data_IF_505519965851
#
_entry.id   IF_505519965851
#
_cell.length_a   1.000
_cell.length_b   1.000
_cell.length_c   1.000
_cell.angle_alpha   90.00
_cell.angle_beta   90.00
_cell.angle_gamma   90.00
#
_symmetry.space_group_name_H-M   'P 1'
#
loop_
_entity.id
_entity.type
_entity.pdbx_description
1 polymer ?
#
# COMPACT_ATOMS: atom_id res chain seq x y z
N UNK A 1 -6.85 -26.47 13.08
CA UNK A 1 -8.43 -25.74 13.38
C UNK A 1 -8.33 -26.93 14.38
N UNK A 2 -8.10 -27.20 15.32
CA UNK A 2 -7.95 -28.39 16.26
C UNK A 2 -9.01 -28.22 17.47
N UNK A 3 -9.81 -27.21 17.64
CA UNK A 3 -10.76 -26.48 18.33
C UNK A 3 -12.12 -26.34 17.74
N UNK A 4 -12.26 -26.30 16.42
CA UNK A 4 -13.46 -26.05 15.64
C UNK A 4 -13.52 -24.77 15.76
N UNK A 5 -12.86 -23.40 16.29
CA UNK A 5 -13.12 -22.45 15.81
C UNK A 5 -13.02 -21.79 14.09
N UNK A 6 -13.71 -21.64 13.42
CA UNK A 6 -13.31 -20.88 12.19
C UNK A 6 -12.54 -19.82 12.02
N UNK A 7 -12.10 -19.46 10.83
CA UNK A 7 -11.12 -18.01 10.96
C UNK A 7 -12.02 -16.94 11.15
N UNK A 8 -11.18 -15.99 11.04
CA UNK A 8 -11.99 -14.64 10.78
C UNK A 8 -12.36 -14.62 9.32
N UNK A 9 -13.23 -13.53 8.91
CA UNK A 9 -13.82 -13.32 7.76
C UNK A 9 -13.03 -12.71 7.07
N UNK A 10 -12.71 -12.94 5.74
CA UNK A 10 -11.64 -12.58 4.60
C UNK A 10 -12.39 -11.02 4.30
N UNK A 11 -10.86 -9.90 4.32
CA UNK A 11 -11.09 -8.99 4.22
C UNK A 11 -10.41 -8.62 3.00
N UNK A 12 -10.88 -8.04 2.22
CA UNK A 12 -10.38 -7.23 0.86
C UNK A 12 -10.49 -6.04 0.07
N UNK A 13 -10.43 -5.18 -0.51
CA UNK A 13 -10.72 -4.09 -1.23
C UNK A 13 -12.21 -4.33 -1.43
N UNK A 14 -12.94 -3.82 -2.16
CA UNK A 14 -14.08 -3.89 -2.97
C UNK A 14 -14.62 -2.62 -3.73
N UNK A 15 -15.64 -2.47 -4.64
CA UNK A 15 -15.67 -1.76 -5.54
C UNK A 15 -17.16 -1.26 -5.02
N UNK A 16 -17.79 -1.82 -4.35
CA UNK A 16 -19.33 -1.59 -3.58
C UNK A 16 -19.36 -0.52 -2.57
N UNK A 17 -17.70 -1.21 -2.04
CA UNK A 17 -17.43 -0.30 -0.46
C UNK A 17 -17.00 0.64 -0.97
N UNK A 18 -15.98 1.42 -2.01
CA UNK A 18 -15.41 2.45 -2.86
C UNK A 18 -13.77 2.15 -1.99
N UNK A 19 -13.40 1.29 -1.76
CA UNK A 19 -12.39 1.04 -1.43
C UNK A 19 -11.43 0.32 -2.55
N UNK A 20 -11.83 -0.56 -3.60
CA UNK A 20 -11.48 -0.32 -4.37
C UNK A 20 -12.14 0.62 -5.67
N UNK A 21 -11.22 0.98 -6.56
CA UNK A 21 -11.36 2.49 -7.93
C UNK A 21 -10.31 2.47 -8.24
N UNK A 22 -11.17 3.18 -9.65
CA UNK A 22 -10.09 3.65 -11.05
C UNK A 22 -9.02 4.21 -10.32
N UNK A 23 -8.02 4.15 -11.17
CA UNK A 23 -6.65 3.85 -10.75
C UNK A 23 -6.55 5.87 -11.34
N UNK A 24 -7.84 5.93 -12.01
CA UNK A 24 -7.37 7.82 -12.10
C UNK A 24 -8.46 8.67 -10.92
N UNK A 25 -8.91 7.54 -9.80
CA UNK A 25 -9.62 8.77 -8.49
C UNK A 25 -8.44 8.84 -7.45
N UNK A 26 -7.10 7.77 -7.57
CA UNK A 26 -6.30 7.46 -6.83
C UNK A 26 -5.98 9.12 -6.37
N UNK A 27 -5.69 9.39 -4.89
CA UNK A 27 -5.71 10.87 -4.63
C UNK A 27 -4.00 10.62 -3.88
N UNK A 28 -3.02 10.01 -4.30
CA UNK A 28 -1.89 10.48 -3.71
C UNK A 28 -1.13 11.30 -3.59
N UNK A 29 -0.81 11.45 -2.50
CA UNK A 29 -0.28 13.19 -1.17
C UNK A 29 1.01 13.04 -2.34
N UNK A 30 1.36 14.66 -2.62
CA UNK A 30 2.02 15.33 -3.37
C UNK A 30 3.48 15.29 -2.28
N UNK A 31 4.19 13.86 -2.58
CA UNK A 31 5.61 13.62 -1.61
C UNK A 31 6.75 14.59 -2.68
N UNK A 32 7.21 14.96 -1.84
CA UNK A 32 8.42 16.00 -2.67
C UNK A 32 9.47 14.46 -2.97
N UNK A 33 9.74 14.71 -4.32
CA UNK A 33 11.52 13.58 -4.27
C UNK A 33 10.41 12.55 -4.68
N UNK A 34 9.17 12.14 -4.79
CA UNK A 34 8.63 10.54 -5.05
C UNK A 34 7.54 11.16 -6.00
N UNK A 35 7.80 10.42 -7.31
CA UNK A 35 6.98 10.07 -8.39
C UNK A 35 5.69 9.30 -7.72
N UNK A 36 4.10 9.63 -8.22
CA UNK A 36 2.66 9.28 -8.08
C UNK A 36 2.63 7.88 -9.07
N UNK A 37 1.58 7.11 -8.77
CA UNK A 37 1.89 5.84 -9.53
C UNK A 37 0.75 6.35 -10.71
N UNK A 38 0.23 7.42 -11.03
CA UNK A 38 -0.51 7.56 -12.25
C UNK A 38 0.88 7.20 -13.86
N UNK A 39 0.48 6.52 -14.46
CA UNK A 39 1.33 5.59 -15.52
C UNK A 39 1.78 4.47 -15.32
N UNK A 40 1.91 4.04 -13.82
CA UNK A 40 2.33 2.80 -13.67
C UNK A 40 1.16 1.71 -14.11
N UNK A 41 0.05 1.94 -14.43
CA UNK A 41 -0.78 0.83 -14.55
C UNK A 41 -1.77 1.66 -15.95
N UNK A 42 -1.20 0.49 -16.48
CA UNK A 42 -1.43 0.16 -18.28
C UNK A 42 -2.80 -0.24 -17.95
N UNK A 43 -3.77 0.06 -19.35
CA UNK A 43 -4.82 0.02 -19.65
C UNK A 43 -5.20 -1.14 -19.91
N UNK A 44 -5.55 -2.45 -20.02
CA UNK A 44 -6.05 -4.03 -20.74
C UNK A 44 -6.78 -4.07 -20.95
N UNK A 45 -7.08 -4.34 -22.35
CA UNK A 45 -7.90 -4.90 -23.27
C UNK A 45 -7.92 -6.38 -23.46
N UNK A 46 -9.17 -6.87 -23.94
CA UNK A 46 -9.88 -7.69 -24.54
C UNK A 46 -8.84 -7.73 -25.98
N UNK A 47 -8.92 -8.32 -26.42
CA UNK A 47 -8.42 -8.25 -28.11
C UNK A 47 -8.69 -9.62 -29.47
N UNK A 48 -9.66 -8.95 -30.05
CA UNK A 48 -9.72 -9.66 -31.24
C UNK A 48 -8.22 -10.49 -32.13
N UNK A 49 -8.14 -11.54 -32.04
CA UNK A 49 -6.64 -11.76 -33.11
C UNK A 49 -7.30 -13.06 -33.90
N UNK A 50 -8.81 -12.60 -34.23
CA UNK A 50 -9.11 -13.79 -35.90
C UNK A 50 -9.83 -15.07 -35.06
N UNK A 51 -10.81 -15.73 -36.12
CA UNK A 51 -11.68 -16.59 -36.05
C UNK A 51 -11.21 -17.95 -34.64
N UNK A 52 -9.92 -17.88 -35.59
CA UNK A 52 -8.93 -19.25 -35.20
C UNK A 52 -7.90 -19.07 -34.00
N UNK A 53 -8.17 -17.97 -33.41
CA UNK A 53 -7.46 -17.31 -32.27
C UNK A 53 -8.33 -17.91 -30.99
N UNK A 54 -7.61 -19.11 -30.26
CA UNK A 54 -8.51 -19.13 -28.73
C UNK A 54 -7.93 -18.43 -27.42
N UNK A 55 -9.01 -16.99 -27.12
CA UNK A 55 -7.99 -15.87 -25.88
C UNK A 55 -7.95 -16.54 -25.10
N UNK A 56 -8.78 -18.21 -24.18
CA UNK A 56 -8.42 -18.20 -22.83
C UNK A 56 -7.59 -18.99 -22.54
N UNK A 57 -6.83 -19.78 -24.02
CA UNK A 57 -5.04 -20.68 -23.46
C UNK A 57 -4.26 -19.72 -24.47
N UNK A 58 -4.68 -18.82 -25.34
CA UNK A 58 -3.70 -18.19 -25.81
C UNK A 58 -3.27 -19.39 -26.87
N UNK A 59 -3.60 -19.89 -27.79
CA UNK A 59 -3.39 -20.78 -28.51
C UNK A 59 -4.15 -20.30 -29.83
N UNK A 60 -3.71 -20.97 -30.84
CA UNK A 60 -4.52 -21.52 -32.32
C UNK A 60 -3.37 -19.90 -33.47
N UNK A 61 -4.68 -19.03 -34.08
CA UNK A 61 -3.62 -18.90 -35.51
C UNK A 61 -4.30 -17.08 -35.35
N UNK A 62 -3.04 -16.15 -35.05
CA UNK A 62 -3.37 -15.52 -35.62
C UNK A 62 -3.49 -14.56 -36.56
N UNK A 63 -5.36 -14.38 -36.81
CA UNK A 63 -5.22 -13.83 -38.62
C UNK A 63 -5.32 -12.58 -38.73
N UNK A 64 -5.32 -11.50 -37.11
CA UNK A 64 -5.85 -10.01 -37.36
C UNK A 64 -4.47 -9.44 -36.62
N UNK A 65 -3.84 -8.93 -37.28
CA UNK A 65 -2.64 -7.93 -37.23
C UNK A 65 -2.50 -6.71 -37.10
N UNK A 66 -2.46 -5.54 -36.77
CA UNK A 66 -2.95 -5.51 -35.08
C UNK A 66 -4.23 -5.82 -34.50
N UNK A 67 -4.33 -6.51 -33.27
CA UNK A 67 -5.30 -6.91 -33.02
C UNK A 67 -6.43 -6.21 -32.74
N UNK A 68 -8.06 -6.33 -32.95
CA UNK A 68 -8.68 -5.32 -32.56
C UNK A 68 -9.20 -5.21 -30.69
N UNK A 69 -8.94 -4.21 -30.05
CA UNK A 69 -9.31 -3.96 -29.13
C UNK A 69 -11.16 -4.30 -28.86
N UNK A 70 -11.86 -5.37 -28.33
CA UNK A 70 -13.07 -5.26 -28.25
C UNK A 70 -13.58 -4.69 -26.65
N UNK A 71 -12.60 -4.92 -25.56
CA UNK A 71 -13.06 -4.44 -24.19
C UNK A 71 -11.91 -4.25 -23.48
N UNK A 72 -12.09 -2.64 -23.06
CA UNK A 72 -11.00 -2.13 -22.35
C UNK A 72 -11.78 -3.17 -20.47
N UNK A 73 -10.65 -2.95 -19.70
CA UNK A 73 -10.60 -3.62 -18.43
C UNK A 73 -9.81 -1.67 -17.61
N UNK A 74 -10.93 -1.53 -16.70
CA UNK A 74 -10.51 -0.83 -15.73
C UNK A 74 -9.45 -0.98 -15.12
N UNK A 75 -8.40 -0.35 -15.00
CA UNK A 75 -7.31 -0.74 -13.76
C UNK A 75 -7.62 -0.53 -12.58
N UNK A 76 -8.18 -0.93 -11.71
CA UNK A 76 -9.02 -0.65 -10.52
C UNK A 76 -7.76 -0.99 -8.93
N UNK A 77 -7.28 -0.13 -8.30
CA UNK A 77 -6.30 -0.02 -7.38
C UNK A 77 -7.12 0.00 -6.13
N UNK A 78 -6.39 -0.46 -5.05
CA UNK A 78 -7.25 -0.16 -3.28
C UNK A 78 -6.44 1.46 -3.08
N UNK A 79 -8.26 1.60 -2.38
CA UNK A 79 -8.34 3.25 -2.05
C UNK A 79 -7.41 3.38 -0.91
N UNK A 80 -6.80 4.70 -0.69
CA UNK A 80 -5.12 5.18 0.07
C UNK A 80 -5.97 6.25 1.06
N UNK A 81 -5.13 5.83 2.22
CA UNK A 81 -5.62 7.55 3.24
C UNK A 81 -4.78 8.85 2.53
N UNK A 82 -5.15 9.81 3.50
CA UNK A 82 -3.79 11.02 2.77
C UNK A 82 -2.52 11.38 3.04
N UNK A 83 -2.24 9.86 3.80
CA UNK A 83 -0.52 9.37 4.09
C UNK A 83 0.04 8.75 2.69
N UNK A 84 -1.31 8.23 1.47
CA UNK A 84 -0.75 7.23 0.96
C UNK A 84 -1.26 5.59 0.93
N UNK A 85 -1.06 5.08 2.16
CA UNK A 85 -1.17 4.01 2.99
C UNK A 85 -2.82 3.45 2.70
N UNK A 86 -2.80 2.07 1.91
CA UNK A 86 -4.24 1.42 2.13
C UNK A 86 -5.16 1.42 3.16
N UNK A 87 -6.35 1.63 2.93
CA UNK A 87 -7.57 2.04 4.21
C UNK A 87 -8.00 0.53 4.38
N UNK A 88 -7.90 -0.39 3.15
CA UNK A 88 -8.95 -1.83 3.13
C UNK A 88 -7.46 -2.40 3.66
N UNK A 89 -8.45 -3.86 3.73
CA UNK A 89 -7.72 -5.31 3.38
C UNK A 89 -7.50 -5.42 5.18
N UNK A 90 -6.02 -6.70 5.32
CA UNK A 90 -5.65 -6.90 6.04
C UNK A 90 -5.07 -5.74 6.71
N UNK A 91 -4.92 -4.44 7.47
CA UNK A 91 -3.90 -3.44 7.47
C UNK A 91 -3.17 -4.44 8.82
N UNK A 92 -2.04 -4.47 8.73
CA UNK A 92 -1.45 -4.74 9.54
C UNK A 92 -0.83 -3.75 10.70
N UNK A 93 0.00 -4.10 12.43
CA UNK A 93 0.13 -2.68 12.92
C UNK A 93 1.09 -1.78 12.60
N UNK A 94 1.58 -2.33 11.20
CA UNK A 94 2.77 -1.05 10.89
C UNK A 94 1.96 -0.29 10.05
N UNK A 95 0.63 -0.72 9.29
CA UNK A 95 -0.09 0.25 8.77
C UNK A 95 -1.56 0.83 9.47
N UNK A 96 -1.39 0.71 10.39
CA UNK A 96 -2.32 0.88 11.14
C UNK A 96 -1.62 2.38 12.54
N UNK A 97 -0.70 1.90 13.10
CA UNK A 97 0.43 2.82 13.44
C UNK A 97 1.83 3.38 12.36
N UNK A 98 1.60 4.02 11.39
CA UNK A 98 2.83 4.14 10.13
C UNK A 98 3.64 5.06 10.51
N UNK A 99 4.92 4.68 10.34
CA UNK A 99 6.23 5.26 10.08
C UNK A 99 6.18 6.37 8.64
N UNK A 100 5.55 6.06 8.11
CA UNK A 100 5.70 6.24 6.48
C UNK A 100 4.41 5.88 5.60
N UNK A 101 4.76 6.45 4.61
CA UNK A 101 4.14 5.57 3.41
C UNK A 101 4.54 4.13 2.76
N UNK A 102 3.33 3.24 2.75
CA UNK A 102 4.39 2.12 2.00
C UNK A 102 3.00 1.86 1.11
N UNK A 103 3.67 1.64 -0.38
CA UNK A 103 3.58 1.19 -1.39
C UNK A 103 3.76 -0.41 -2.12
N UNK A 104 2.87 -0.70 -2.93
CA UNK A 104 2.84 -2.23 -3.42
C UNK A 104 3.42 -2.13 -4.51
N UNK A 105 4.26 -0.87 -5.32
CA UNK A 105 4.73 -0.13 -6.25
C UNK A 105 5.72 0.49 -5.90
N UNK A 106 6.78 0.39 -7.21
CA UNK A 106 8.03 1.09 -6.83
C UNK A 106 8.15 1.48 -8.53
N UNK A 107 9.01 3.00 -9.09
CA UNK A 107 9.63 3.36 -9.94
C UNK A 107 10.77 3.42 -10.17
N UNK A 108 10.72 3.81 -11.29
CA UNK A 108 12.83 3.85 -11.75
C UNK A 108 12.96 4.97 -11.77
N UNK A 109 13.99 5.06 -10.92
CA UNK A 109 15.06 6.23 -10.81
C UNK A 109 15.11 6.60 -12.31
N UNK A 110 15.90 7.81 -12.15
CA UNK A 110 16.24 9.02 -13.72
C UNK A 110 16.95 7.76 -14.21
N UNK A 111 16.82 7.44 -15.70
CA UNK A 111 17.97 6.72 -16.34
C UNK A 111 17.03 5.96 -17.55
N UNK A 112 17.08 4.53 -17.43
CA UNK A 112 16.88 3.70 -18.72
C UNK A 112 14.96 3.67 -18.07
N UNK A 113 14.28 3.67 -18.38
CA UNK A 113 12.85 3.49 -18.10
C UNK A 113 11.96 4.27 -17.06
N UNK A 114 12.55 5.53 -16.84
CA UNK A 114 12.59 6.56 -15.72
C UNK A 114 10.78 6.36 -15.54
N UNK A 115 10.27 6.41 -14.55
CA UNK A 115 9.12 6.15 -14.14
C UNK A 115 8.10 5.27 -14.42
N UNK A 116 8.46 4.45 -15.46
CA UNK A 116 8.05 2.65 -15.38
C UNK A 116 8.08 2.14 -13.58
N UNK A 117 7.03 0.99 -13.77
CA UNK A 117 7.50 -0.01 -12.74
C UNK A 117 8.70 -0.85 -12.41
N UNK A 118 9.28 -0.44 -11.17
CA UNK A 118 10.53 -1.44 -11.11
C UNK A 118 10.07 -2.58 -10.20
N UNK A 119 9.51 -3.68 -11.30
CA UNK A 119 9.75 -4.72 -10.52
C UNK A 119 8.15 -4.81 -9.84
N UNK A 120 8.06 -6.14 -8.77
CA UNK A 120 6.78 -6.39 -7.92
C UNK A 120 7.38 -5.65 -6.43
N UNK A 121 8.57 -4.94 -6.40
CA UNK A 121 9.20 -4.09 -4.95
C UNK A 121 7.95 -3.25 -4.39
N UNK A 122 7.35 -2.85 -3.44
CA UNK A 122 7.11 -1.88 -2.68
C UNK A 122 8.37 -0.80 -2.58
N UNK A 123 7.26 0.40 -1.82
CA UNK A 123 8.39 1.50 -1.65
C UNK A 123 7.96 1.54 0.08
N UNK A 124 9.04 2.15 0.90
CA UNK A 124 8.44 2.61 2.11
C UNK A 124 9.54 4.22 2.20
N UNK A 125 8.42 5.09 2.55
CA UNK A 125 8.50 6.14 2.14
C UNK A 125 8.19 7.19 4.26
N UNK A 126 9.64 7.37 4.28
CA UNK A 126 9.59 7.73 5.60
C UNK A 126 9.03 9.11 5.63
N UNK A 127 7.80 9.12 7.08
CA UNK A 127 7.83 10.54 7.23
C UNK A 127 8.67 11.68 8.18
N UNK A 128 8.67 12.75 8.13
CA UNK A 128 9.52 13.18 8.66
C UNK A 128 9.51 13.50 9.97
N UNK A 129 11.19 13.48 10.47
CA UNK A 129 10.89 13.64 12.39
C UNK A 129 10.00 14.46 12.87
N UNK A 130 10.25 15.77 12.76
CA UNK A 130 9.73 16.63 13.05
C UNK A 130 8.90 17.36 12.26
N UNK A 131 7.92 18.39 12.66
CA UNK A 131 7.03 19.11 12.00
C UNK A 131 7.95 20.87 11.43
N UNK A 132 8.98 20.87 12.49
CA UNK A 132 9.43 21.77 11.10
C UNK A 132 10.56 21.12 9.87
N UNK A 133 11.09 20.41 10.14
CA UNK A 133 11.64 19.26 8.91
C UNK A 133 10.73 18.93 8.28
N UNK A 134 9.23 18.40 8.32
CA UNK A 134 8.42 18.18 7.25
C UNK A 134 7.65 19.87 6.46
N UNK A 135 7.59 20.60 7.41
CA UNK A 135 7.58 22.07 6.88
C UNK A 135 8.71 22.50 5.66
N UNK A 136 9.69 22.64 6.03
CA UNK A 136 10.91 22.82 5.57
C UNK A 136 10.96 22.05 3.93
N UNK A 137 10.45 20.28 3.74
CA UNK A 137 10.79 19.72 2.73
C UNK A 137 9.44 20.07 2.35
N UNK A 138 8.25 20.81 2.41
CA UNK A 138 7.14 20.73 1.84
C UNK A 138 6.37 18.99 2.10
N UNK A 139 6.24 18.27 2.74
CA UNK A 139 5.29 17.09 2.83
C UNK A 139 4.20 17.64 3.94
N UNK A 140 3.43 16.87 2.70
CA UNK A 140 2.00 16.97 2.69
C UNK A 140 1.14 15.97 4.39
N UNK A 141 1.93 14.89 4.45
CA UNK A 141 1.92 14.19 5.65
C UNK A 141 2.47 15.02 6.85
N UNK A 142 1.38 14.20 8.04
CA UNK A 142 2.20 14.84 9.37
C UNK A 142 3.66 13.89 9.31
N UNK A 143 4.28 14.74 10.46
CA UNK A 143 5.36 13.94 10.92
C UNK A 143 5.03 13.11 12.08
N UNK A 144 6.26 12.65 12.14
CA UNK A 144 5.89 11.24 13.37
C UNK A 144 6.25 12.31 15.11
N UNK A 145 6.78 13.20 15.00
CA UNK A 145 6.03 14.27 16.09
C UNK A 145 4.96 14.50 16.22
N UNK A 146 4.13 15.29 15.17
CA UNK A 146 2.82 15.71 15.14
C UNK A 146 2.03 14.49 15.55
N UNK A 147 2.17 12.68 14.99
CA UNK A 147 1.64 11.92 14.98
C UNK A 147 1.35 11.21 16.49
N UNK A 148 2.54 10.99 16.87
CA UNK A 148 2.81 10.31 18.37
C UNK A 148 3.45 11.41 19.47
N UNK A 149 4.07 11.73 19.12
CA UNK A 149 4.81 13.17 20.19
C UNK A 149 6.26 12.81 20.69
N UNK A 150 6.11 11.14 21.16
CA UNK A 150 7.49 10.81 21.45
C UNK A 150 7.47 9.13 21.17
N UNK A 151 8.40 8.46 21.92
CA UNK A 151 8.44 6.78 21.59
C UNK A 151 7.21 6.36 22.84
N UNK A 152 6.71 7.09 23.63
CA UNK A 152 5.85 6.48 24.30
C UNK A 152 4.32 6.77 23.61
N UNK A 153 4.35 7.29 23.06
CA UNK A 153 3.11 8.04 22.11
C UNK A 153 3.10 6.69 21.17
N UNK A 154 3.92 6.59 20.27
CA UNK A 154 4.28 5.59 19.33
C UNK A 154 3.48 3.80 19.96
N UNK A 155 4.34 3.70 20.96
CA UNK A 155 3.86 2.24 21.47
C UNK A 155 2.54 2.34 22.43
N UNK A 156 1.81 2.85 22.60
CA UNK A 156 0.85 3.33 23.14
C UNK A 156 -0.23 3.13 21.64
N UNK A 157 0.04 3.68 20.41
CA UNK A 157 -0.32 3.45 19.60
C UNK A 157 -0.27 2.05 18.79
N UNK A 158 0.78 1.90 18.62
CA UNK A 158 0.65 0.26 18.27
C UNK A 158 0.60 -0.82 19.05
N UNK A 159 0.55 -0.59 20.12
CA UNK A 159 -0.24 -2.02 21.26
C UNK A 159 -1.49 -1.71 20.63
N UNK A 160 -2.35 -0.35 20.91
CA UNK A 160 -3.82 -0.57 20.29
C UNK A 160 -3.80 -1.19 19.27
N UNK A 161 -3.14 -1.01 18.26
CA UNK A 161 -3.22 -1.70 16.96
C UNK A 161 -3.17 -3.31 16.82
N UNK A 162 -2.29 -3.70 17.58
CA UNK A 162 -1.47 -5.04 17.92
C UNK A 162 -3.05 -5.93 18.63
N UNK A 163 -3.01 -5.25 19.94
CA UNK A 163 -3.91 -5.70 20.86
C UNK A 163 -5.63 -5.51 20.10
N UNK A 164 -6.47 -5.04 18.79
CA UNK A 164 -7.17 -4.99 17.77
C UNK A 164 -6.79 -6.11 16.97
N UNK A 165 -5.86 -6.32 16.67
CA UNK A 165 -5.21 -7.77 15.56
C UNK A 165 -5.63 -9.20 16.09
N UNK A 166 -4.89 -8.85 17.68
CA UNK A 166 -5.32 -10.48 18.52
C UNK A 166 -6.99 -10.43 18.83
N UNK A 167 -7.81 -9.26 18.94
CA UNK A 167 -9.08 -9.39 19.32
C UNK A 167 -9.69 -10.10 17.99
N UNK A 168 -9.61 -9.17 17.32
CA UNK A 168 -10.08 -9.56 15.74
C UNK A 168 -9.44 -10.94 15.21
N UNK A 169 -8.65 -11.84 15.69
CA UNK A 169 -8.03 -13.10 15.65
C UNK A 169 -7.48 -12.73 14.35
N UNK A 170 -6.60 -12.10 13.77
CA UNK A 170 -6.07 -11.63 12.87
C UNK A 170 -4.35 -12.03 12.52
N UNK A 171 -4.58 -12.14 14.50
CA UNK A 171 -2.65 -12.06 15.15
C UNK A 171 -2.67 -13.07 16.01
N UNK A 172 -2.08 -14.03 16.20
CA UNK A 172 -1.09 -14.12 17.69
C UNK A 172 -1.07 -13.89 19.07
N UNK A 173 -1.96 -14.58 20.13
CA UNK A 173 -1.54 -13.34 21.21
C UNK A 173 -0.30 -13.89 21.41
N UNK A 174 0.29 -14.64 21.15
CA UNK A 174 1.81 -15.00 21.52
C UNK A 174 3.15 -13.98 20.95
N UNK A 175 2.53 -13.39 19.46
CA UNK A 175 2.96 -12.57 18.73
C UNK A 175 3.35 -11.48 18.89
N UNK A 176 2.07 -10.77 19.91
CA UNK A 176 1.81 -9.43 20.30
C UNK A 176 3.00 -8.85 20.98
N UNK A 177 3.89 -9.50 22.14
CA UNK A 177 4.65 -8.53 22.77
C UNK A 177 5.98 -8.16 21.78
N UNK A 178 6.75 -9.24 21.37
CA UNK A 178 7.45 -8.98 19.88
C UNK A 178 6.92 -8.20 18.62
N UNK A 179 5.72 -8.17 18.27
CA UNK A 179 4.91 -6.80 17.49
C UNK A 179 5.42 -5.68 17.88
N UNK A 180 4.71 -5.34 19.10
CA UNK A 180 5.04 -4.04 20.24
C UNK A 180 6.52 -3.64 20.11
N UNK A 181 7.09 -4.67 20.08
CA UNK A 181 9.13 -4.06 20.79
C UNK A 181 9.29 -3.63 19.57
N UNK A 182 9.55 -4.92 18.90
CA UNK A 182 9.88 -4.68 17.46
C UNK A 182 9.57 -3.38 16.62
N UNK A 183 7.77 -2.96 16.29
CA UNK A 183 7.80 -1.63 16.20
C UNK A 183 8.29 -0.55 17.13
N UNK A 184 8.56 -0.51 18.21
CA UNK A 184 8.73 0.71 19.02
C UNK A 184 10.52 0.94 18.71
N UNK A 185 11.40 -0.40 19.00
CA UNK A 185 12.59 -0.36 18.11
C UNK A 185 12.56 0.65 16.88
N UNK A 186 11.92 0.28 15.90
CA UNK A 186 11.81 1.21 14.86
C UNK A 186 11.37 2.32 14.65
N UNK A 187 10.60 2.67 15.45
CA UNK A 187 10.29 4.26 15.45
C UNK A 187 11.63 5.00 16.35
N UNK A 188 12.31 4.44 17.59
CA UNK A 188 13.12 4.68 17.71
C UNK A 188 14.25 4.93 16.59
N UNK A 189 14.68 3.93 16.13
CA UNK A 189 15.22 4.21 14.71
C UNK A 189 14.96 5.38 13.96
N UNK A 190 13.77 5.65 13.70
CA UNK A 190 13.44 5.87 12.06
C UNK A 190 13.06 7.22 12.51
N UNK A 191 13.47 7.89 14.18
CA UNK A 191 13.36 8.94 14.60
C UNK A 191 14.97 10.09 15.22
N UNK A 192 15.52 8.62 14.55
CA UNK A 192 17.18 8.76 15.14
C UNK A 192 16.92 9.40 16.53
N UNK A 193 16.04 9.09 17.83
CA UNK A 193 16.18 8.99 19.10
C UNK A 193 15.98 10.18 19.49
N UNK A 194 15.53 11.37 18.67
CA UNK A 194 14.86 12.44 18.95
C UNK A 194 13.30 12.70 19.31
N UNK A 195 12.41 11.28 19.26
CA UNK A 195 11.62 11.58 19.93
C UNK A 195 11.36 10.25 20.77
N UNK A 196 12.17 10.85 22.11
CA UNK A 196 12.29 10.14 23.61
C UNK A 196 10.87 10.38 24.67
#
# INVERSE_FOLDING_TARGET
MANGTLPPDSRYSRLDHGSLIPVEQINFPNIPGVTGPEGIFNTRFLYYRGPKYDTDDLSGVIAVEPPIPLLEYPSLVPQIDADGNDIDGLRSHILRAPLGTYTGWNVRAAGFSQGDACDLTGSYIPFAVTKAERLANGDPRLSLQERYTNTAGYTAAVTAAVNRLVSERLMLASDAAGAISNATAWFTQASGGMLQ
#
